data_IF_217756864659
#
_entry.id   IF_217756864659
#
_cell.length_a   1.000
_cell.length_b   1.000
_cell.length_c   1.000
_cell.angle_alpha   90.00
_cell.angle_beta   90.00
_cell.angle_gamma   90.00
#
_symmetry.space_group_name_H-M   'P 1'
#
loop_
_entity.id
_entity.type
_entity.pdbx_description
1 polymer ?
#
# COMPACT_ATOMS: atom_id res chain seq x y z
N UNK A 1 25.40 47.00 6.73
CA UNK A 1 26.03 46.07 7.72
C UNK A 1 25.11 44.41 8.17
N UNK A 2 23.92 45.29 9.23
CA UNK A 2 23.07 44.68 9.31
C UNK A 2 22.22 43.56 8.41
N UNK A 3 21.72 44.03 7.45
CA UNK A 3 21.15 43.55 5.99
C UNK A 3 22.55 42.21 5.35
N UNK A 4 23.68 42.25 5.52
CA UNK A 4 24.79 41.87 5.13
C UNK A 4 24.73 40.46 6.03
N UNK A 5 24.99 40.72 7.30
CA UNK A 5 24.87 39.74 8.38
C UNK A 5 23.96 38.88 8.61
N UNK A 6 22.81 38.78 8.11
CA UNK A 6 21.83 38.34 7.79
C UNK A 6 21.22 37.80 6.64
N UNK A 7 22.00 38.21 5.69
CA UNK A 7 22.17 37.38 4.16
C UNK A 7 22.99 36.13 4.24
N UNK A 8 23.93 36.40 5.03
CA UNK A 8 25.25 35.59 5.39
C UNK A 8 24.55 34.32 6.56
N UNK A 9 23.83 35.45 7.58
CA UNK A 9 23.02 34.02 8.57
C UNK A 9 22.42 33.15 7.58
N UNK A 10 21.35 33.86 6.81
CA UNK A 10 20.60 32.67 5.84
C UNK A 10 21.60 32.17 5.43
N UNK A 11 22.37 31.99 4.47
CA UNK A 11 22.88 31.03 3.46
C UNK A 11 24.04 30.14 3.98
N UNK A 12 24.05 30.60 5.40
CA UNK A 12 25.00 29.62 6.43
C UNK A 12 23.87 28.43 6.55
N UNK A 13 22.55 29.11 7.09
CA UNK A 13 21.47 28.20 7.50
C UNK A 13 21.08 27.00 6.72
N UNK A 14 20.99 27.67 5.02
CA UNK A 14 20.58 27.05 4.12
C UNK A 14 21.57 25.71 3.71
N UNK A 15 23.24 26.30 3.77
CA UNK A 15 24.25 25.04 3.69
C UNK A 15 23.91 23.79 4.41
N UNK A 16 23.67 24.36 5.61
CA UNK A 16 23.69 23.56 6.96
C UNK A 16 22.92 22.44 6.10
N UNK A 17 21.43 22.85 5.89
CA UNK A 17 20.17 22.13 5.52
C UNK A 17 20.24 21.03 4.02
N UNK A 18 20.91 21.79 3.35
CA UNK A 18 21.34 20.83 2.14
C UNK A 18 22.61 19.80 2.44
N UNK A 19 23.26 19.88 3.48
CA UNK A 19 24.11 18.82 3.73
C UNK A 19 23.61 18.13 4.52
N UNK A 20 22.50 18.63 5.34
CA UNK A 20 21.95 17.52 6.05
C UNK A 20 20.85 16.67 5.22
N UNK A 21 20.54 17.50 4.24
CA UNK A 21 19.43 16.17 3.47
C UNK A 21 20.17 15.45 2.52
N UNK A 22 21.83 16.03 2.18
CA UNK A 22 22.41 15.47 1.39
C UNK A 22 23.26 13.34 1.96
N UNK A 23 23.50 13.86 3.69
CA UNK A 23 23.87 13.32 4.28
C UNK A 23 22.64 12.11 4.94
N UNK A 24 21.49 12.66 5.01
CA UNK A 24 20.32 11.41 5.04
C UNK A 24 19.96 10.98 3.99
N UNK A 25 20.16 11.60 2.52
CA UNK A 25 20.05 10.48 1.22
C UNK A 25 20.84 9.48 1.33
N UNK A 26 22.16 9.88 1.56
CA UNK A 26 23.41 8.96 1.36
C UNK A 26 22.78 7.52 2.57
N UNK A 27 22.01 7.91 3.81
CA UNK A 27 21.99 7.35 4.78
C UNK A 27 21.12 6.10 4.24
N UNK A 28 20.14 6.58 3.84
CA UNK A 28 19.04 6.15 3.08
C UNK A 28 19.01 5.06 2.42
N UNK A 29 19.91 5.36 1.38
CA UNK A 29 20.27 4.93 -0.09
C UNK A 29 21.29 3.28 0.80
N UNK A 30 21.64 3.23 1.78
CA UNK A 30 22.96 2.43 2.42
C UNK A 30 21.76 1.85 3.34
N UNK A 31 20.80 2.25 3.76
CA UNK A 31 20.06 1.19 4.73
C UNK A 31 18.67 0.50 3.39
N UNK A 32 18.60 1.27 2.63
CA UNK A 32 17.87 0.28 1.74
C UNK A 32 18.68 -0.68 1.06
N UNK A 33 19.83 -0.62 0.78
CA UNK A 33 20.26 -1.24 0.06
C UNK A 33 20.67 -2.30 1.16
N UNK A 34 21.43 -2.08 2.56
CA UNK A 34 21.08 -3.48 3.17
C UNK A 34 20.39 -4.37 3.51
N UNK A 35 18.55 -3.56 3.73
CA UNK A 35 17.38 -3.98 3.93
C UNK A 35 17.03 -5.03 2.29
N UNK A 36 17.39 -4.74 1.40
CA UNK A 36 17.35 -5.37 0.27
C UNK A 36 17.90 -6.59 0.34
N UNK A 37 19.50 -6.18 0.55
CA UNK A 37 20.14 -8.07 0.65
C UNK A 37 19.79 -8.77 1.92
N UNK A 38 19.60 -8.43 2.74
CA UNK A 38 18.82 -8.84 4.02
C UNK A 38 17.46 -9.79 3.46
N UNK A 39 16.37 -9.12 3.24
CA UNK A 39 15.21 -9.53 2.50
C UNK A 39 15.82 -10.59 0.88
N UNK A 40 16.57 -10.39 -0.02
CA UNK A 40 16.94 -11.07 -0.86
C UNK A 40 17.61 -12.50 0.02
N UNK A 41 17.85 -12.24 0.61
CA UNK A 41 18.81 -13.71 1.47
C UNK A 41 17.80 -14.29 2.26
N UNK A 42 16.86 -14.02 2.88
CA UNK A 42 15.66 -14.78 3.79
C UNK A 42 14.66 -15.35 2.76
N UNK A 43 14.10 -14.67 1.92
CA UNK A 43 13.08 -14.67 0.80
C UNK A 43 13.85 -15.69 -0.31
N UNK A 44 15.28 -16.04 -0.86
CA UNK A 44 15.23 -16.23 -1.82
C UNK A 44 15.23 -15.33 -3.15
N UNK A 45 14.86 -14.46 -3.15
CA UNK A 45 13.52 -13.78 -4.66
C UNK A 45 14.66 -12.18 -4.55
N UNK A 46 15.05 -12.00 -5.56
CA UNK A 46 15.69 -11.29 -6.15
C UNK A 46 14.58 -9.91 -7.09
N UNK A 47 14.21 -9.15 -6.70
CA UNK A 47 13.80 -7.90 -7.37
C UNK A 47 14.94 -7.99 -8.79
N UNK A 48 13.68 -7.39 -10.37
CA UNK A 48 14.39 -6.45 -10.88
C UNK A 48 14.89 -5.46 -10.81
N UNK A 49 16.04 -4.84 -11.35
CA UNK A 49 16.93 -4.02 -11.18
C UNK A 49 16.28 -2.84 -11.09
N UNK A 50 15.30 -2.70 -12.47
CA UNK A 50 14.77 -1.47 -12.52
C UNK A 50 13.52 -0.99 -11.09
N UNK A 51 12.92 -2.23 -10.73
CA UNK A 51 11.83 -2.41 -9.43
C UNK A 51 12.74 -1.58 -8.23
N UNK A 52 14.20 -2.27 -8.05
CA UNK A 52 15.02 -1.84 -7.16
C UNK A 52 14.88 -0.37 -6.90
N UNK A 53 15.45 -0.33 -8.21
CA UNK A 53 16.12 1.36 -8.13
C UNK A 53 14.71 2.48 -7.84
N UNK A 54 13.62 1.83 -8.86
CA UNK A 54 12.38 2.86 -8.18
C UNK A 54 11.96 2.63 -7.05
N UNK A 55 12.15 1.45 -6.31
CA UNK A 55 11.92 1.52 -5.02
C UNK A 55 13.10 2.45 -4.05
N UNK A 56 13.81 2.90 -4.32
CA UNK A 56 14.84 2.97 -3.49
C UNK A 56 14.30 4.73 -4.14
N UNK A 57 14.43 5.05 -5.15
CA UNK A 57 14.20 6.71 -5.54
C UNK A 57 12.59 7.14 -5.21
N UNK A 58 11.71 5.89 -4.57
CA UNK A 58 10.63 6.34 -3.99
C UNK A 58 10.54 6.82 -2.45
N UNK A 59 11.99 5.61 -1.91
CA UNK A 59 12.07 5.93 -0.57
C UNK A 59 12.52 7.52 -0.42
N UNK A 60 13.49 8.16 -1.57
CA UNK A 60 14.20 9.27 -1.20
C UNK A 60 13.85 10.97 -1.64
N UNK A 61 12.47 10.30 -2.73
CA UNK A 61 11.85 11.49 -3.04
C UNK A 61 10.19 11.35 -1.45
N UNK A 62 10.42 10.29 -1.28
CA UNK A 62 8.98 10.72 0.15
C UNK A 62 10.30 11.32 1.05
N UNK A 63 11.08 10.97 1.67
CA UNK A 63 11.91 11.82 2.48
C UNK A 63 12.11 13.15 2.27
N UNK A 64 12.10 13.31 0.89
CA UNK A 64 12.41 15.22 0.30
C UNK A 64 11.04 15.38 0.77
N UNK A 65 9.82 15.14 0.60
CA UNK A 65 8.51 15.91 0.36
C UNK A 65 7.75 15.82 1.63
N UNK A 66 7.66 14.73 2.43
CA UNK A 66 7.32 14.13 3.77
C UNK A 66 8.48 14.28 4.69
N UNK A 67 9.59 15.17 4.74
CA UNK A 67 10.24 15.30 5.54
C UNK A 67 9.91 15.91 7.30
N UNK A 68 8.75 16.81 6.91
CA UNK A 68 8.55 17.14 8.57
C UNK A 68 7.41 15.42 9.09
N UNK A 69 7.02 14.75 8.06
CA UNK A 69 6.42 13.77 8.84
C UNK A 69 7.58 12.98 9.24
N UNK A 70 8.62 12.78 8.34
CA UNK A 70 9.72 11.73 8.70
C UNK A 70 10.02 11.67 9.96
N UNK A 71 10.67 12.99 9.96
CA UNK A 71 11.39 13.92 11.10
C UNK A 71 10.50 13.89 12.44
N UNK A 72 9.18 13.49 12.24
CA UNK A 72 8.44 13.54 13.74
C UNK A 72 7.62 12.62 13.72
N UNK A 73 8.27 11.30 13.52
CA UNK A 73 7.65 9.99 13.71
C UNK A 73 8.03 9.35 15.01
N UNK A 74 7.16 8.66 15.73
CA UNK A 74 7.09 8.64 16.98
C UNK A 74 7.36 7.11 16.99
N UNK A 75 6.64 6.32 16.76
CA UNK A 75 6.51 4.91 16.04
C UNK A 75 6.50 4.40 14.98
N UNK A 76 6.69 3.80 14.39
CA UNK A 76 6.97 2.51 12.99
C UNK A 76 6.77 1.40 13.55
N UNK A 77 5.79 0.57 12.34
CA UNK A 77 5.73 -0.71 12.48
C UNK A 77 5.00 -1.38 13.59
N UNK A 78 3.84 -0.39 14.09
CA UNK A 78 3.60 -0.49 15.25
C UNK A 78 2.45 -1.58 15.62
N UNK A 79 2.81 -3.26 15.81
CA UNK A 79 1.80 -4.33 16.07
C UNK A 79 0.72 -4.28 17.05
N UNK A 80 -0.52 -3.90 16.75
CA UNK A 80 -1.83 -3.36 17.96
C UNK A 80 -2.37 -5.02 17.73
N UNK A 81 -2.85 -5.22 18.83
CA UNK A 81 -3.78 -6.43 19.24
C UNK A 81 -4.39 -6.20 20.30
N UNK A 82 -5.62 -6.50 19.92
CA UNK A 82 -7.07 -6.45 20.39
C UNK A 82 -7.46 -7.60 20.83
N UNK A 83 -7.14 -8.28 22.32
CA UNK A 83 -8.06 -9.43 22.07
C UNK A 83 -9.51 -9.57 22.85
N UNK A 84 -10.20 -11.00 23.21
CA UNK A 84 -11.82 -10.76 23.75
C UNK A 84 -12.52 -9.70 23.00
N UNK A 85 -12.46 -9.50 21.55
CA UNK A 85 -13.21 -9.38 21.08
C UNK A 85 -14.88 -9.95 21.21
N UNK A 86 -15.76 -9.49 20.84
CA UNK A 86 -16.90 -10.51 20.80
C UNK A 86 -17.93 -10.36 19.75
N UNK A 87 -18.29 -11.14 18.94
CA UNK A 87 -18.74 -10.88 17.83
C UNK A 87 -20.79 -11.23 18.25
N UNK A 88 -21.83 -10.29 17.41
CA UNK A 88 -22.84 -10.81 17.48
C UNK A 88 -23.62 -12.14 17.98
N UNK A 89 -22.98 -13.57 17.58
CA UNK A 89 -23.18 -14.62 18.34
C UNK A 89 -22.61 -14.96 19.03
N UNK A 90 -21.90 -14.23 20.01
CA UNK A 90 -20.98 -14.63 21.01
C UNK A 90 -19.64 -15.25 20.78
N UNK A 91 -19.34 -15.23 19.35
CA UNK A 91 -17.81 -15.65 18.68
C UNK A 91 -16.51 -15.00 19.69
N UNK A 92 -15.48 -15.83 20.40
CA UNK A 92 -14.69 -15.06 20.85
C UNK A 92 -13.62 -14.67 19.65
N UNK A 93 -12.62 -13.42 19.56
CA UNK A 93 -11.75 -13.11 18.29
C UNK A 93 -10.84 -12.23 18.92
N UNK A 94 -9.39 -11.65 18.02
CA UNK A 94 -8.70 -11.19 18.24
C UNK A 94 -8.61 -10.73 17.12
N UNK A 95 -8.14 -9.01 17.29
CA UNK A 95 -8.04 -7.83 16.37
C UNK A 95 -6.71 -7.63 16.15
N UNK A 96 -5.99 -7.84 14.99
CA UNK A 96 -4.75 -7.93 15.08
C UNK A 96 -4.39 -6.72 13.92
N UNK A 97 -3.41 -5.93 13.85
CA UNK A 97 -3.14 -4.89 12.80
C UNK A 97 -1.56 -4.37 12.97
N UNK A 98 -1.35 -4.11 12.14
CA UNK A 98 -0.03 -3.03 12.08
C UNK A 98 -0.36 -2.01 11.48
N UNK A 99 0.36 -0.72 12.46
CA UNK A 99 0.43 0.32 11.92
C UNK A 99 1.75 1.11 10.99
N UNK A 100 1.76 1.38 10.28
CA UNK A 100 2.98 2.08 9.44
C UNK A 100 3.97 2.86 10.34
N UNK A 101 2.96 4.08 10.56
CA UNK A 101 3.65 5.21 10.91
C UNK A 101 2.71 5.55 12.17
N UNK A 102 3.34 6.23 13.34
CA UNK A 102 2.40 7.14 14.26
C UNK A 102 3.08 8.63 14.63
N UNK A 103 2.56 9.59 14.26
CA UNK A 103 2.88 10.57 15.16
C UNK A 103 2.44 11.12 16.40
N UNK A 104 3.59 11.47 17.38
CA UNK A 104 2.39 11.89 18.56
C UNK A 104 3.65 13.35 18.84
N UNK A 105 2.61 14.32 18.99
CA UNK A 105 3.26 15.34 19.21
C UNK A 105 2.14 16.07 19.93
N UNK A 106 1.54 17.41 19.42
CA UNK A 106 0.36 17.87 19.53
C UNK A 106 -0.96 17.34 19.35
N UNK A 107 -1.10 16.73 18.15
CA UNK A 107 -1.43 15.73 18.01
C UNK A 107 -1.35 14.63 17.71
N UNK A 108 -2.30 13.16 17.81
CA UNK A 108 -1.92 11.84 17.29
C UNK A 108 -2.36 11.60 16.11
N UNK A 109 -1.69 11.48 14.93
CA UNK A 109 -1.85 10.98 13.72
C UNK A 109 -1.26 9.69 13.10
N UNK A 110 -2.15 8.86 12.53
CA UNK A 110 -1.83 7.57 12.30
C UNK A 110 -1.75 7.82 10.61
N UNK A 111 -0.53 7.69 10.20
CA UNK A 111 -0.43 7.09 8.63
C UNK A 111 -0.25 5.51 8.37
N UNK A 112 -1.08 5.54 7.15
CA UNK A 112 -0.46 4.07 6.49
C UNK A 112 -0.47 4.31 4.82
N UNK A 113 1.02 3.77 5.05
CA UNK A 113 2.14 3.71 3.37
C UNK A 113 1.38 2.92 2.91
N UNK A 114 1.04 3.15 1.36
CA UNK A 114 0.93 2.59 0.02
C UNK A 114 1.38 2.97 -1.04
N UNK A 115 2.37 1.93 -1.81
CA UNK A 115 2.99 2.14 -3.41
C UNK A 115 2.25 2.67 -4.19
N UNK A 116 0.49 2.49 -4.31
CA UNK A 116 0.04 3.17 -4.94
C UNK A 116 0.09 4.66 -5.43
N UNK A 117 -0.59 5.49 -6.53
CA UNK A 117 -0.63 6.36 -6.57
C UNK A 117 -2.12 6.75 -5.90
N UNK A 118 -1.46 8.44 -6.06
CA UNK A 118 -2.38 9.25 -4.68
C UNK A 118 -3.94 9.17 -5.54
N UNK A 119 -3.85 9.41 -7.00
CA UNK A 119 -5.52 9.95 -7.61
C UNK A 119 -5.83 8.45 -7.16
N UNK A 120 -5.49 7.22 -7.77
CA UNK A 120 -5.97 5.81 -7.11
C UNK A 120 -6.95 5.55 -5.68
N UNK A 121 -5.72 6.29 -4.53
CA UNK A 121 -6.79 6.28 -3.50
C UNK A 121 -7.54 7.38 -3.16
N UNK A 122 -7.74 8.30 -3.96
CA UNK A 122 -8.66 9.21 -4.15
C UNK A 122 -9.84 8.74 -4.35
N UNK A 123 -9.66 8.42 -5.34
CA UNK A 123 -10.96 7.25 -5.84
C UNK A 123 -11.55 6.41 -5.34
N UNK A 124 -10.31 5.30 -4.41
CA UNK A 124 -10.82 4.04 -3.65
C UNK A 124 -10.92 4.42 -1.74
N UNK A 125 -11.53 5.44 -1.49
CA UNK A 125 -10.75 6.08 -0.14
C UNK A 125 -12.12 5.22 0.90
N UNK A 126 -12.85 4.58 0.44
CA UNK A 126 -13.63 3.46 1.20
C UNK A 126 -12.95 2.40 1.60
N UNK A 127 -11.96 1.57 0.81
CA UNK A 127 -11.73 0.45 1.38
C UNK A 127 -9.92 1.22 2.32
N UNK A 128 -9.37 2.09 2.32
CA UNK A 128 -8.75 2.41 3.18
C UNK A 128 -9.43 3.20 4.40
N UNK A 129 -10.57 3.47 3.86
CA UNK A 129 -11.56 4.22 5.87
C UNK A 129 -11.65 3.02 6.50
N UNK A 130 -12.10 1.62 5.82
CA UNK A 130 -12.18 0.39 6.72
C UNK A 130 -11.04 -0.11 7.15
N UNK A 131 -9.93 -0.21 6.60
CA UNK A 131 -8.79 -0.29 7.45
C UNK A 131 -7.84 0.17 8.63
N UNK A 132 -8.38 1.76 8.09
CA UNK A 132 -7.73 2.94 9.35
C UNK A 132 -8.87 2.52 10.83
N UNK A 133 -10.06 2.64 10.49
CA UNK A 133 -11.20 2.24 11.43
C UNK A 133 -10.99 1.21 12.24
N UNK A 134 -10.58 -0.06 11.87
CA UNK A 134 -10.16 -0.96 12.50
C UNK A 134 -8.53 -0.71 13.12
N UNK A 135 -8.02 -0.04 12.81
CA UNK A 135 -6.85 0.39 13.91
C UNK A 135 -7.02 1.80 14.80
N UNK A 136 -7.68 2.61 14.13
CA UNK A 136 -8.42 3.80 15.25
C UNK A 136 -8.84 2.77 16.17
N UNK A 137 -9.97 1.57 15.83
CA UNK A 137 -10.30 0.67 16.91
C UNK A 137 -9.68 0.16 18.20
N UNK A 138 -8.80 -0.26 17.61
CA UNK A 138 -7.67 -1.40 18.06
C UNK A 138 -6.83 0.17 19.29
N UNK A 139 -6.56 1.32 18.47
CA UNK A 139 -5.50 2.03 18.94
C UNK A 139 -6.48 2.64 20.30
N UNK A 140 -7.15 3.17 20.04
CA UNK A 140 -8.29 4.00 21.11
C UNK A 140 -8.65 2.98 22.95
N UNK A 141 -8.90 1.42 22.29
CA UNK A 141 -9.32 0.59 23.59
C UNK A 141 -7.81 -0.23 24.68
N UNK A 142 -6.47 0.50 23.25
CA UNK A 142 -5.15 -0.24 24.36
C UNK A 142 -4.63 1.33 24.71
N UNK A 143 -4.65 2.12 24.29
CA UNK A 143 -3.69 3.50 24.89
C UNK A 143 -5.06 4.43 25.68
N UNK A 144 -6.21 4.28 25.45
CA UNK A 144 -7.56 4.76 26.18
C UNK A 144 -7.09 6.43 25.78
N UNK A 145 -6.90 6.69 24.77
CA UNK A 145 -6.13 7.73 23.68
C UNK A 145 -7.18 7.98 22.79
N UNK A 146 -7.33 9.50 22.65
CA UNK A 146 -7.98 9.34 21.15
C UNK A 146 -6.99 9.96 19.72
N UNK A 147 -7.52 9.66 18.74
CA UNK A 147 -6.64 10.14 17.37
C UNK A 147 -6.94 11.23 17.14
N UNK A 148 -6.27 12.01 16.45
CA UNK A 148 -6.73 13.08 16.15
C UNK A 148 -6.72 13.13 14.28
N UNK A 149 -6.37 12.42 13.94
CA UNK A 149 -6.31 12.25 12.39
C UNK A 149 -5.95 10.43 12.00
N UNK A 150 -6.40 10.67 10.88
CA UNK A 150 -5.30 9.39 9.95
C UNK A 150 -5.52 9.88 8.58
N UNK A 151 -4.14 9.19 7.85
CA UNK A 151 -4.15 9.54 6.41
C UNK A 151 -3.24 8.32 5.67
N UNK A 152 -3.60 8.24 4.61
CA UNK A 152 -2.77 7.68 3.72
C UNK A 152 -1.39 7.94 3.03
N UNK A 153 -0.22 7.67 2.92
CA UNK A 153 0.86 8.30 2.52
C UNK A 153 1.14 7.01 0.80
N UNK A 154 0.97 8.00 -0.19
CA UNK A 154 1.07 7.57 -1.48
C UNK A 154 1.84 7.87 -2.52
N UNK A 155 3.03 6.21 -2.48
CA UNK A 155 4.26 6.80 -2.81
C UNK A 155 4.91 6.26 -3.87
N UNK A 156 3.84 6.33 -4.91
CA UNK A 156 3.87 6.62 -6.47
C UNK A 156 3.94 7.40 -6.90
N UNK A 157 5.33 7.31 -7.80
CA UNK A 157 4.96 8.93 -8.71
C UNK A 157 4.03 8.93 -9.66
N UNK A 158 3.64 10.56 -9.46
CA UNK A 158 2.92 10.41 -10.99
C UNK A 158 3.71 10.78 -12.31
N UNK A 159 3.22 10.12 -13.25
CA UNK A 159 3.91 10.26 -14.42
C UNK A 159 4.75 11.31 -14.90
N UNK A 160 4.18 11.94 -14.93
CA UNK A 160 5.29 13.31 -14.81
C UNK A 160 5.82 13.46 -13.94
N UNK A 161 6.15 12.88 -12.75
CA UNK A 161 6.96 13.40 -11.62
C UNK A 161 8.37 11.98 -12.14
N UNK A 162 7.80 11.15 -12.51
CA UNK A 162 8.74 10.19 -12.96
C UNK A 162 9.48 10.44 -14.76
N UNK A 163 8.89 11.30 -15.33
CA UNK A 163 9.56 11.83 -16.55
C UNK A 163 10.29 12.73 -16.21
N UNK A 164 10.26 13.96 -15.08
CA UNK A 164 11.09 14.88 -14.78
C UNK A 164 12.73 13.74 -14.18
N UNK A 165 12.15 12.99 -13.28
CA UNK A 165 13.20 12.39 -12.84
C UNK A 165 14.01 11.93 -13.71
N UNK A 166 13.43 11.07 -14.45
CA UNK A 166 14.58 9.99 -15.72
C UNK A 166 15.34 11.34 -16.61
N UNK A 167 14.37 12.87 -16.83
CA UNK A 167 15.27 13.83 -18.20
C UNK A 167 16.21 14.45 -16.97
N UNK A 168 16.88 14.67 -16.19
CA UNK A 168 17.73 14.94 -15.13
C UNK A 168 17.91 16.73 -15.21
N UNK A 169 16.52 16.60 -15.56
CA UNK A 169 16.15 18.28 -15.31
C UNK A 169 15.82 18.70 -13.79
N UNK A 170 16.92 19.34 -13.43
CA UNK A 170 16.73 19.93 -12.03
C UNK A 170 15.35 20.95 -11.50
N UNK A 171 15.35 21.75 -12.70
CA UNK A 171 13.97 22.88 -12.78
C UNK A 171 12.79 22.35 -12.48
N UNK A 172 12.34 20.97 -13.63
CA UNK A 172 11.50 20.59 -13.78
C UNK A 172 11.37 19.18 -12.80
N UNK A 173 12.13 18.70 -12.63
CA UNK A 173 12.06 18.07 -11.14
C UNK A 173 11.71 19.29 -10.11
N UNK A 174 12.04 19.64 -9.21
CA UNK A 174 11.53 20.70 -8.52
C UNK A 174 10.24 21.02 -8.61
N UNK A 175 9.23 21.66 -9.83
CA UNK A 175 7.99 21.66 -10.27
C UNK A 175 7.19 20.81 -10.04
N UNK A 176 7.41 19.68 -10.24
CA UNK A 176 6.78 18.43 -10.29
C UNK A 176 6.68 17.47 -8.81
N UNK A 177 7.83 17.92 -8.12
CA UNK A 177 8.02 17.82 -6.91
C UNK A 177 6.91 18.52 -5.97
N UNK A 178 7.02 19.87 -6.32
CA UNK A 178 5.93 21.04 -5.96
C UNK A 178 4.49 20.39 -5.76
N UNK A 179 4.32 20.13 -6.97
CA UNK A 179 2.35 19.38 -7.50
C UNK A 179 2.45 18.39 -6.55
N UNK A 180 3.50 17.31 -6.21
CA UNK A 180 3.14 15.92 -6.05
C UNK A 180 2.31 15.76 -4.33
N UNK A 181 1.55 15.75 -4.11
CA UNK A 181 0.82 15.93 -2.61
C UNK A 181 0.56 14.15 -2.40
N UNK A 182 1.73 13.52 -1.62
CA UNK A 182 1.35 12.19 -1.90
C UNK A 182 0.39 11.60 -0.43
N UNK A 183 0.33 13.15 0.39
CA UNK A 183 -0.79 12.80 1.85
C UNK A 183 -2.21 12.69 1.47
N UNK A 184 -2.84 11.92 1.82
CA UNK A 184 -4.50 11.74 1.50
C UNK A 184 -4.69 11.69 2.79
N UNK A 185 -5.61 12.21 3.19
CA UNK A 185 -6.31 12.52 5.02
C UNK A 185 -7.63 11.75 4.56
N UNK A 186 -7.95 10.66 5.03
CA UNK A 186 -8.42 9.93 5.48
C UNK A 186 -9.69 10.38 6.71
N UNK A 187 -10.50 11.08 6.72
CA UNK A 187 -11.65 10.98 8.34
C UNK A 187 -12.18 9.96 8.41
N UNK A 188 -12.09 10.27 9.51
CA UNK A 188 -13.00 9.32 10.65
C UNK A 188 -14.26 9.77 11.65
N UNK A 189 -14.72 8.88 11.76
CA UNK A 189 -16.02 8.72 12.58
C UNK A 189 -16.15 7.51 13.68
N UNK A 190 -16.65 8.19 14.80
CA UNK A 190 -17.13 7.63 15.71
C UNK A 190 -17.93 6.11 15.53
N UNK A 191 -19.07 7.15 14.86
CA UNK A 191 -19.65 5.52 14.09
C UNK A 191 -19.74 4.57 12.85
N UNK A 192 -18.71 5.48 11.82
CA UNK A 192 -18.09 4.31 11.18
C UNK A 192 -16.92 3.30 11.59
N UNK A 193 -16.39 4.25 12.94
CA UNK A 193 -14.87 2.77 13.30
C UNK A 193 -16.11 2.02 13.75
N UNK A 194 -17.50 2.47 14.63
CA UNK A 194 -18.23 1.08 14.97
C UNK A 194 -18.91 0.49 14.46
N UNK A 195 -19.14 0.95 13.00
CA UNK A 195 -20.17 0.38 11.96
C UNK A 195 -18.79 -0.72 11.30
N UNK A 196 -17.69 -0.59 10.85
CA UNK A 196 -16.83 -1.50 10.61
C UNK A 196 -16.55 -1.92 11.42
N UNK A 197 -16.43 -2.13 12.60
CA UNK A 197 -15.83 -3.57 13.92
C UNK A 197 -17.13 -4.06 13.67
N UNK A 198 -18.55 -3.97 13.77
CA UNK A 198 -19.54 -4.65 13.58
C UNK A 198 -19.66 -5.58 12.23
N UNK A 199 -19.25 -4.87 11.12
CA UNK A 199 -19.04 -5.51 9.78
C UNK A 199 -18.04 -6.40 10.07
N UNK A 200 -16.82 -6.33 10.67
CA UNK A 200 -15.85 -7.19 11.29
C UNK A 200 -16.18 -8.30 11.70
N UNK A 201 -16.79 -8.09 12.89
CA UNK A 201 -17.57 -8.98 14.02
C UNK A 201 -18.36 -10.53 13.15
N UNK A 202 -19.25 -9.27 12.51
CA UNK A 202 -20.39 -10.36 11.56
C UNK A 202 -19.62 -11.44 10.32
N UNK A 203 -18.35 -10.48 9.98
CA UNK A 203 -17.36 -11.79 9.16
C UNK A 203 -16.98 -12.86 9.80
N UNK A 204 -16.73 -12.58 11.51
CA UNK A 204 -16.42 -13.93 12.21
C UNK A 204 -17.47 -14.87 12.53
N UNK A 205 -18.81 -14.23 12.60
CA UNK A 205 -19.51 -15.41 12.67
C UNK A 205 -20.00 -15.89 11.32
N UNK A 206 -19.71 -15.53 10.28
CA UNK A 206 -19.79 -16.40 9.35
C UNK A 206 -18.50 -17.35 9.10
N UNK A 207 -17.30 -17.12 9.68
CA UNK A 207 -16.16 -17.89 9.34
C UNK A 207 -16.84 -19.05 10.21
N UNK A 208 -16.85 -18.94 11.79
CA UNK A 208 -17.47 -19.97 12.79
C UNK A 208 -18.47 -20.31 11.89
N UNK A 209 -19.24 -20.67 11.53
CA UNK A 209 -20.27 -20.80 10.91
C UNK A 209 -19.97 -21.49 9.40
N UNK A 210 -18.78 -21.69 9.12
CA UNK A 210 -18.67 -22.06 7.90
C UNK A 210 -19.30 -21.56 6.53
N UNK A 211 -19.89 -20.08 6.70
CA UNK A 211 -20.95 -19.90 5.55
C UNK A 211 -20.23 -19.60 4.61
N UNK A 212 -18.89 -20.23 3.78
CA UNK A 212 -18.40 -19.85 2.83
C UNK A 212 -19.22 -20.03 1.27
N UNK A 213 -19.19 -18.94 1.27
CA UNK A 213 -19.84 -19.28 -0.67
C UNK A 213 -19.23 -18.77 -1.51
N UNK A 214 -18.52 -19.85 -2.40
CA UNK A 214 -17.71 -19.57 -3.74
C UNK A 214 -18.68 -18.76 -4.73
N UNK A 215 -17.87 -17.79 -5.53
CA UNK A 215 -18.80 -16.80 -6.23
C UNK A 215 -19.15 -17.83 -7.41
N UNK A 216 -20.64 -16.81 -7.98
CA UNK A 216 -20.86 -17.68 -9.14
C UNK A 216 -20.40 -17.55 -10.52
N UNK A 217 -21.02 -18.24 -11.19
CA UNK A 217 -19.56 -18.34 -12.55
C UNK A 217 -20.25 -16.81 -13.29
N UNK A 218 -21.75 -16.15 -13.36
CA UNK A 218 -21.59 -14.71 -13.43
C UNK A 218 -20.91 -13.92 -13.01
N UNK A 219 -20.40 -14.00 -11.39
CA UNK A 219 -19.73 -12.74 -10.67
C UNK A 219 -18.42 -13.28 -11.30
N UNK A 220 -17.91 -14.81 -11.40
CA UNK A 220 -16.34 -14.92 -11.85
C UNK A 220 -15.68 -14.70 -13.46
N UNK A 221 -17.28 -14.22 -13.95
CA UNK A 221 -17.03 -13.55 -15.37
C UNK A 221 -17.23 -12.04 -15.10
N UNK A 222 -17.72 -11.25 -14.45
CA UNK A 222 -17.98 -9.69 -14.30
C UNK A 222 -16.76 -9.03 -14.06
N UNK A 223 -16.89 -7.71 -14.85
CA UNK A 223 -15.45 -7.25 -14.88
C UNK A 223 -15.49 -6.16 -13.78
N UNK A 224 -14.62 -6.12 -13.02
CA UNK A 224 -14.36 -5.11 -11.57
C UNK A 224 -14.49 -3.68 -11.63
N UNK A 225 -15.30 -2.84 -11.30
CA UNK A 225 -15.80 -1.95 -11.85
C UNK A 225 -14.04 -0.80 -11.35
N UNK A 226 -14.06 -0.18 -12.59
CA UNK A 226 -12.41 1.14 -12.54
C UNK A 226 -11.98 -0.26 -13.39
N UNK A 227 -11.84 -1.69 -13.52
CA UNK A 227 -10.88 -1.80 -14.35
C UNK A 227 -11.18 -2.79 -15.50
N UNK A 228 -10.55 -3.52 -16.42
CA UNK A 228 -10.82 -4.04 -17.37
C UNK A 228 -10.65 -5.74 -17.24
N UNK A 229 -10.55 -5.97 -16.10
CA UNK A 229 -10.06 -7.26 -15.20
C UNK A 229 -11.66 -8.13 -14.74
N UNK A 230 -11.76 -9.80 -14.89
CA UNK A 230 -12.49 -10.10 -14.82
C UNK A 230 -12.28 -10.30 -13.25
N UNK A 231 -13.62 -9.94 -12.11
CA UNK A 231 -13.39 -10.92 -11.20
C UNK A 231 -12.31 -12.34 -11.03
N UNK A 232 -12.49 -13.52 -11.78
CA UNK A 232 -11.81 -14.57 -11.90
C UNK A 232 -10.19 -14.37 -12.09
N UNK A 233 -10.19 -13.15 -12.83
CA UNK A 233 -8.63 -12.66 -13.06
C UNK A 233 -8.03 -12.08 -11.74
N UNK A 234 -8.68 -11.26 -11.53
CA UNK A 234 -7.93 -10.41 -10.31
C UNK A 234 -7.87 -10.76 -9.13
N UNK A 235 -9.20 -11.73 -8.56
CA UNK A 235 -9.35 -12.12 -7.25
C UNK A 235 -9.02 -13.48 -7.05
N UNK A 236 -9.39 -14.23 -7.52
CA UNK A 236 -9.40 -15.69 -7.81
C UNK A 236 -8.28 -16.64 -8.31
N UNK A 237 -7.48 -16.00 -9.23
CA UNK A 237 -6.57 -16.13 -9.69
C UNK A 237 -5.31 -16.30 -8.56
N UNK A 238 -5.41 -15.19 -7.43
CA UNK A 238 -4.21 -15.10 -6.46
C UNK A 238 -5.21 -15.67 -4.96
N UNK A 239 -6.49 -16.33 -5.04
CA UNK A 239 -6.78 -16.87 -3.82
C UNK A 239 -6.00 -18.47 -3.92
N UNK A 240 -5.48 -18.89 -2.64
CA UNK A 240 -5.22 -19.75 -2.09
C UNK A 240 -6.05 -21.20 -2.03
N UNK A 241 -7.26 -20.68 -2.39
CA UNK A 241 -8.44 -21.78 -2.27
C UNK A 241 -8.84 -22.04 -3.97
N UNK A 242 -7.63 -21.42 -4.93
CA UNK A 242 -8.33 -21.54 -6.41
C UNK A 242 -8.38 -23.05 -6.90
N UNK A 243 -7.66 -23.74 -6.41
CA UNK A 243 -7.41 -25.03 -6.19
C UNK A 243 -8.04 -26.13 -6.02
N UNK A 244 -8.94 -25.69 -4.57
CA UNK A 244 -10.28 -26.74 -4.33
C UNK A 244 -11.35 -25.90 -4.40
N UNK A 245 -11.38 -25.04 -5.61
CA UNK A 245 -12.49 -24.04 -5.30
C UNK A 245 -13.08 -24.07 -6.68
N UNK A 246 -14.31 -25.24 -6.67
CA UNK A 246 -15.18 -25.43 -7.81
C UNK A 246 -16.26 -24.70 -8.84
N UNK A 247 -16.41 -23.51 -8.24
CA UNK A 247 -16.94 -22.57 -8.91
C UNK A 247 -15.59 -22.40 -9.76
N UNK A 248 -14.04 -21.83 -9.25
CA UNK A 248 -13.53 -21.21 -10.37
C UNK A 248 -12.82 -22.59 -11.33
N UNK A 249 -12.48 -23.35 -10.66
CA UNK A 249 -12.29 -25.01 -11.73
C UNK A 249 -13.15 -24.61 -12.59
N UNK A 250 -14.09 -24.55 -12.61
CA UNK A 250 -15.51 -24.90 -13.96
C UNK A 250 -15.70 -23.33 -14.86
N UNK A 251 -14.71 -22.29 -14.26
CA UNK A 251 -14.77 -21.27 -14.71
C UNK A 251 -13.78 -21.79 -15.41
N UNK A 252 -12.39 -22.09 -15.05
CA UNK A 252 -11.57 -22.42 -16.19
C UNK A 252 -11.45 -23.14 -17.15
N UNK A 253 -12.58 -24.44 -17.11
CA UNK A 253 -12.73 -25.50 -17.96
C UNK A 253 -13.61 -24.90 -18.88
N UNK A 254 -14.95 -23.95 -18.42
CA UNK A 254 -15.33 -23.47 -19.41
C UNK A 254 -14.90 -22.32 -20.23
N UNK A 255 -13.70 -21.59 -19.65
CA UNK A 255 -13.05 -20.79 -20.47
C UNK A 255 -11.82 -21.45 -21.67
N UNK A 256 -11.05 -22.79 -21.35
CA UNK A 256 -10.62 -23.39 -22.16
C UNK A 256 -10.54 -24.43 -22.95
N UNK A 257 -12.32 -24.92 -22.86
CA UNK A 257 -13.11 -25.24 -24.06
C UNK A 257 -13.53 -24.48 -25.29
N UNK A 258 -14.06 -23.15 -25.41
CA UNK A 258 -14.16 -22.61 -26.26
C UNK A 258 -12.69 -21.58 -26.78
N UNK A 259 -11.88 -21.82 -27.92
CA UNK A 259 -11.04 -21.98 -28.81
C UNK A 259 -10.76 -20.18 -28.57
N UNK A 260 -11.74 -19.36 -28.19
CA UNK A 260 -11.51 -17.80 -27.75
C UNK A 260 -11.25 -17.87 -26.57
N UNK A 261 -11.76 -18.44 -25.36
CA UNK A 261 -11.44 -18.47 -24.05
C UNK A 261 -9.98 -18.03 -23.49
N UNK A 262 -9.31 -18.55 -24.42
CA UNK A 262 -7.60 -18.83 -24.09
C UNK A 262 -7.56 -17.47 -24.90
N UNK A 263 -7.52 -17.13 -26.48
CA UNK A 263 -7.16 -16.03 -26.61
C UNK A 263 -8.03 -14.58 -25.55
N UNK A 264 -9.02 -14.66 -25.22
CA UNK A 264 -9.43 -13.48 -24.21
C UNK A 264 -8.62 -14.04 -23.08
N UNK A 265 -8.22 -15.10 -22.64
CA UNK A 265 -7.65 -15.05 -21.31
C UNK A 265 -6.27 -14.27 -21.28
N UNK A 266 -5.59 -14.57 -22.32
CA UNK A 266 -3.61 -13.84 -23.30
C UNK A 266 -4.47 -12.51 -23.68
N UNK A 267 -5.70 -12.25 -23.81
CA UNK A 267 -5.79 -10.46 -23.88
C UNK A 267 -5.79 -9.88 -22.42
N UNK A 268 -6.69 -10.61 -22.02
CA UNK A 268 -6.83 -10.00 -20.47
C UNK A 268 -5.48 -9.98 -19.84
N UNK A 269 -4.73 -11.12 -19.83
CA UNK A 269 -3.40 -10.72 -19.09
C UNK A 269 -2.54 -9.88 -20.11
N UNK A 270 -2.32 -9.64 -21.33
CA UNK A 270 -1.99 -8.15 -21.81
C UNK A 270 -2.33 -7.08 -21.83
N UNK A 271 -3.42 -6.71 -21.27
CA UNK A 271 -4.23 -5.64 -20.71
C UNK A 271 -3.62 -5.32 -19.14
N UNK A 272 -3.71 -6.82 -18.66
CA UNK A 272 -2.98 -6.55 -16.76
C UNK A 272 -1.70 -5.90 -16.97
N UNK A 273 -0.46 -6.74 -17.92
CA UNK A 273 0.48 -6.00 -18.14
C UNK A 273 0.62 -4.90 -18.50
N UNK A 274 -0.50 -4.06 -19.29
CA UNK A 274 -0.22 -2.48 -19.29
C UNK A 274 -0.92 -1.82 -18.54
N UNK A 275 -1.68 -2.44 -17.25
CA UNK A 275 -1.99 -1.89 -15.79
C UNK A 275 -1.03 -2.73 -15.37
N UNK A 276 -0.71 -3.26 -14.81
CA UNK A 276 0.58 -3.93 -14.11
C UNK A 276 1.77 -3.45 -14.57
N UNK A 277 1.91 -2.67 -15.42
CA UNK A 277 3.11 -1.59 -16.00
C UNK A 277 2.91 -0.42 -14.92
N UNK A 278 1.54 0.07 -14.41
CA UNK A 278 1.30 1.50 -13.88
C UNK A 278 0.95 0.87 -12.15
N UNK A 279 0.79 -0.40 -11.97
CA UNK A 279 -0.12 -0.89 -10.46
C UNK A 279 1.12 -1.46 -9.96
N UNK A 280 1.80 -2.22 -10.59
CA UNK A 280 2.45 -3.93 -9.81
C UNK A 280 3.87 -3.82 -9.27
N UNK A 281 4.28 -2.81 -8.71
CA UNK A 281 5.21 -2.80 -7.75
C UNK A 281 5.00 -3.54 -6.58
N UNK A 282 3.95 -3.91 -6.30
CA UNK A 282 3.31 -4.72 -4.83
C UNK A 282 2.77 -5.94 -5.42
N UNK A 283 2.67 -6.65 -5.95
CA UNK A 283 1.94 -7.60 -5.94
C UNK A 283 2.80 -8.95 -6.15
N UNK A 284 4.22 -8.79 -6.44
CA UNK A 284 5.24 -9.23 -6.96
C UNK A 284 5.98 -9.26 -6.01
N UNK A 285 5.63 -10.01 -4.87
CA UNK A 285 6.22 -10.13 -3.19
C UNK A 285 5.84 -11.85 -2.81
N UNK A 286 4.97 -12.00 -3.70
CA UNK A 286 4.50 -13.25 -2.96
C UNK A 286 3.89 -14.85 -4.18
N UNK A 287 4.06 -14.14 -5.39
CA UNK A 287 4.27 -15.66 -6.25
C UNK A 287 4.91 -15.32 -7.34
N UNK A 288 6.18 -15.97 -7.62
CA UNK A 288 6.46 -16.79 -8.75
C UNK A 288 7.55 -17.90 -8.18
N UNK A 289 6.68 -19.18 -8.00
CA UNK A 289 7.26 -20.52 -8.08
C UNK A 289 7.15 -21.48 -9.05
N UNK A 290 7.92 -20.98 -9.74
CA UNK A 290 7.90 -22.21 -10.85
C UNK A 290 8.66 -23.36 -10.66
N UNK A 291 8.07 -24.24 -10.06
CA UNK A 291 8.19 -26.07 -10.30
C UNK A 291 8.23 -26.07 -11.51
N UNK A 292 9.32 -26.16 -12.19
CA UNK A 292 9.81 -26.67 -13.24
C UNK A 292 10.18 -27.94 -12.74
N UNK A 293 9.54 -28.69 -13.05
CA UNK A 293 9.58 -30.94 -13.19
C UNK A 293 11.45 -31.24 -13.69
N UNK A 294 11.77 -31.64 -12.83
CA UNK A 294 12.96 -32.46 -13.51
C UNK A 294 12.92 -33.18 -12.25
N UNK A 295 12.78 -34.53 -12.45
CA UNK A 295 12.63 -36.31 -12.31
C UNK A 295 13.10 -36.46 -11.15
#
# INVERSE_FOLDING_TARGET
MREQDDLIRKDKARLKELQYIIEMEEWIENQYNLNYERLRLESGHALAPEVKRTGLLQTIMYFRKMREVAEMVSETEVKLTLPEQVSPHGNKFTIEGVVDIIKEDTNTTMYDITTLDADYVKANKEDYEDQLNVYTHIWQNLRNERLDGTAIIATQFPRTLKRAIDSDDEVKLAREMEKWDPMIPIPFSQEKVEDTIYKFACVVDKIEERAFKPPTLEQLQERIKGTKQRFATRICRNCDARYSCDAYREYAQATSSFGGGFAEYISDLGNADEVENTTNTNAMASDQVDIEDNI
#
